data_IF_866529891109
#
_entry.id   IF_866529891109
#
_cell.length_a   1.000
_cell.length_b   1.000
_cell.length_c   1.000
_cell.angle_alpha   90.00
_cell.angle_beta   90.00
_cell.angle_gamma   90.00
#
_symmetry.space_group_name_H-M   'P 1'
#
loop_
_entity.id
_entity.type
_entity.pdbx_description
1 polymer ?
#
# COMPACT_ATOMS: atom_id res chain seq x y z
N UNK A 1 4.92 -4.37 17.76
CA UNK A 1 4.82 -5.31 16.58
C UNK A 1 4.65 -6.78 15.91
N UNK A 2 3.45 -6.97 15.63
CA UNK A 2 2.60 -7.33 15.51
C UNK A 2 3.23 -8.91 14.79
N UNK A 3 3.71 -8.59 13.69
CA UNK A 3 4.78 -9.35 12.97
C UNK A 3 6.20 -8.86 12.65
N UNK A 4 7.08 -9.55 11.84
CA UNK A 4 8.51 -9.63 11.61
C UNK A 4 8.70 -10.69 10.54
N UNK A 5 8.57 -10.48 9.20
CA UNK A 5 8.76 -9.34 8.47
C UNK A 5 7.37 -9.10 8.16
N UNK A 6 7.16 -7.70 7.95
CA UNK A 6 5.48 -7.25 7.90
C UNK A 6 4.80 -8.02 6.36
N UNK A 7 3.72 -8.87 6.75
CA UNK A 7 3.12 -8.88 5.50
C UNK A 7 1.75 -8.90 5.08
N UNK A 8 1.44 -7.38 5.42
CA UNK A 8 0.21 -6.96 5.17
C UNK A 8 0.63 -4.76 5.43
N UNK A 9 0.93 -5.00 3.77
CA UNK A 9 1.64 -3.09 4.18
C UNK A 9 0.78 -2.49 3.46
N UNK A 10 0.35 -1.24 3.72
CA UNK A 10 -0.49 -0.32 3.09
C UNK A 10 0.99 0.92 2.77
N UNK A 11 0.90 1.54 1.31
CA UNK A 11 1.79 2.48 1.03
C UNK A 11 1.32 3.75 0.48
N UNK A 12 1.18 4.51 1.52
CA UNK A 12 0.37 6.38 0.92
C UNK A 12 1.02 6.77 -0.20
N UNK A 13 2.03 6.47 -0.61
CA UNK A 13 2.48 6.93 -1.81
C UNK A 13 3.04 5.81 -2.87
N UNK A 14 3.56 6.76 -3.88
CA UNK A 14 3.40 6.29 -5.59
C UNK A 14 5.37 5.48 -5.24
N UNK A 15 6.25 6.03 -4.55
CA UNK A 15 7.41 5.46 -4.55
C UNK A 15 7.51 4.45 -3.80
N UNK A 16 6.58 4.08 -2.39
CA UNK A 16 6.85 2.86 -1.78
C UNK A 16 6.08 2.02 -2.30
N UNK A 17 4.93 2.10 -3.33
CA UNK A 17 4.97 1.39 -4.22
C UNK A 17 5.33 0.96 -5.19
N UNK A 18 6.26 1.75 -5.58
CA UNK A 18 7.05 1.20 -7.00
C UNK A 18 8.37 0.55 -6.35
N UNK A 19 8.68 1.14 -5.06
CA UNK A 19 9.91 0.10 -4.50
C UNK A 19 9.76 -1.12 -4.08
N UNK A 20 8.67 -1.38 -3.95
CA UNK A 20 7.60 -3.10 -3.20
C UNK A 20 8.12 -3.70 -4.52
N UNK A 21 7.24 -3.10 -5.50
CA UNK A 21 7.43 -3.63 -6.89
C UNK A 21 8.57 -4.52 -7.58
N UNK A 22 9.57 -3.28 -7.30
CA UNK A 22 10.78 -3.66 -7.90
C UNK A 22 12.17 -4.31 -7.21
N UNK A 23 11.24 -4.48 -6.09
CA UNK A 23 11.85 -5.58 -5.06
C UNK A 23 11.08 -6.87 -5.25
N UNK A 24 10.17 -6.96 -5.69
CA UNK A 24 9.08 -8.14 -6.35
C UNK A 24 8.29 -8.67 -4.56
N UNK A 25 8.54 -7.78 -4.26
CA UNK A 25 7.55 -7.72 -2.93
C UNK A 25 5.93 -7.13 -2.96
N UNK A 26 5.44 -7.06 -4.10
CA UNK A 26 3.98 -6.45 -3.95
C UNK A 26 2.92 -7.24 -3.78
N UNK A 27 2.97 -8.37 -3.25
CA UNK A 27 2.21 -9.06 -3.05
C UNK A 27 1.61 -9.00 -1.51
N UNK A 28 2.58 -8.48 -0.73
CA UNK A 28 2.39 -7.75 0.66
C UNK A 28 1.82 -6.98 0.69
N UNK A 29 1.90 -5.99 0.13
CA UNK A 29 1.05 -4.92 -0.79
C UNK A 29 -0.96 -4.78 -0.17
N UNK A 30 -1.26 -4.58 0.49
CA UNK A 30 -2.66 -4.60 0.63
C UNK A 30 -3.74 -3.38 0.81
N UNK A 31 -3.02 -2.37 0.04
CA UNK A 31 -3.49 -0.90 0.17
C UNK A 31 -2.60 0.06 -0.47
N UNK A 32 -2.94 0.95 -1.34
CA UNK A 32 -1.78 1.71 -2.12
C UNK A 32 -2.64 3.16 -1.94
N UNK A 33 -2.32 4.27 -2.37
CA UNK A 33 -2.01 5.58 -2.72
C UNK A 33 -3.45 5.73 -3.92
N UNK A 34 -4.43 6.78 -4.01
CA UNK A 34 -5.06 6.66 -5.17
C UNK A 34 -3.83 7.38 -6.34
N UNK A 35 -2.85 8.31 -5.96
CA UNK A 35 -1.96 8.74 -6.97
C UNK A 35 -0.59 7.15 -7.21
N UNK A 36 -1.11 6.55 -6.72
CA UNK A 36 -0.42 5.36 -7.61
C UNK A 36 -0.49 4.97 -9.14
N UNK A 37 0.56 4.91 -9.64
CA UNK A 37 0.69 4.78 -11.13
C UNK A 37 1.42 4.04 -11.96
N UNK A 38 2.34 3.73 -10.81
CA UNK A 38 4.06 2.83 -11.41
C UNK A 38 4.00 1.20 -10.26
N UNK A 39 3.59 0.39 -10.92
CA UNK A 39 3.36 -0.05 -12.51
C UNK A 39 2.19 0.08 -12.72
N UNK A 40 1.64 0.15 -14.39
CA UNK A 40 0.56 0.51 -15.10
C UNK A 40 -0.53 -0.33 -14.13
N UNK A 41 -0.18 -1.55 -13.49
CA UNK A 41 -1.05 -2.58 -12.89
C UNK A 41 -1.15 -2.28 -11.48
N UNK A 42 -1.15 -1.44 -10.89
CA UNK A 42 -1.16 -1.45 -9.52
C UNK A 42 -2.67 -0.74 -9.30
N UNK A 43 -3.36 0.12 -10.14
CA UNK A 43 -4.76 0.59 -9.45
C UNK A 43 -5.94 -0.64 -10.31
N UNK A 44 -5.25 -1.73 -10.83
CA UNK A 44 -6.32 -2.94 -11.35
C UNK A 44 -5.87 -3.90 -9.73
N UNK A 45 -5.09 -3.90 -9.06
CA UNK A 45 -4.51 -5.40 -8.46
C UNK A 45 -4.96 -4.87 -6.81
N UNK A 46 -4.84 -3.49 -6.55
CA UNK A 46 -5.05 -3.33 -4.83
C UNK A 46 -6.16 -2.27 -4.93
N UNK A 47 -6.35 -2.30 -4.05
CA UNK A 47 -7.30 -1.55 -3.28
C UNK A 47 -6.40 0.16 -3.13
N UNK A 48 -7.42 1.30 -3.16
CA UNK A 48 -6.55 3.07 -3.23
C UNK A 48 -7.59 3.30 -1.68
N UNK A 49 -6.51 3.65 -0.83
CA UNK A 49 -7.14 3.99 0.08
C UNK A 49 -6.97 5.26 0.86
N UNK A 50 -6.15 5.87 -0.33
CA UNK A 50 -5.55 7.25 0.26
C UNK A 50 -5.72 8.33 -0.91
N UNK A 51 -6.07 10.03 -0.73
CA UNK A 51 -5.93 10.45 -1.39
C UNK A 51 -4.41 11.84 -1.32
N UNK A 52 -4.26 12.90 -1.95
CA UNK A 52 -3.05 13.25 -1.71
C UNK A 52 -2.90 13.91 0.05
N UNK A 53 -3.93 14.03 0.34
CA UNK A 53 -3.66 14.93 1.59
C UNK A 53 -4.45 14.33 2.67
N UNK A 54 -5.39 13.09 2.15
CA UNK A 54 -5.89 12.26 3.32
C UNK A 54 -6.07 10.78 3.02
N UNK A 55 -6.34 10.16 3.93
CA UNK A 55 -6.00 8.71 4.20
C UNK A 55 -7.35 8.50 4.46
N UNK A 56 -8.45 7.30 4.37
CA UNK A 56 -9.82 6.36 4.19
C UNK A 56 -9.09 5.36 5.79
N UNK A 57 -9.08 6.11 6.99
CA UNK A 57 -8.50 5.50 7.85
C UNK A 57 -9.46 4.13 8.00
N UNK A 58 -10.85 4.04 8.08
CA UNK A 58 -11.59 2.70 8.05
C UNK A 58 -11.66 1.90 7.33
N UNK A 59 -11.15 2.28 6.06
CA UNK A 59 -10.45 1.73 4.57
C UNK A 59 -9.65 0.57 4.96
N UNK A 60 -8.18 1.57 5.81
CA UNK A 60 -7.10 1.12 6.26
C UNK A 60 -6.96 0.22 6.87
N UNK A 61 -8.19 0.21 8.30
CA UNK A 61 -8.10 -0.48 9.10
C UNK A 61 -8.86 -1.97 9.14
N UNK A 62 -9.31 -1.69 7.94
CA UNK A 62 -10.91 -2.64 7.57
C UNK A 62 -9.57 -4.04 6.56
N UNK A 63 -8.34 -3.55 6.02
CA UNK A 63 -6.97 -4.45 5.43
C UNK A 63 -6.17 -4.92 6.29
N UNK A 64 -6.78 -4.39 8.05
CA UNK A 64 -5.72 -4.84 8.79
C UNK A 64 -4.29 -5.40 8.63
N UNK A 65 -3.59 -4.09 8.36
CA UNK A 65 -2.27 -3.75 8.25
C UNK A 65 -1.23 -4.30 9.54
N UNK A 66 -0.26 -4.72 9.24
CA UNK A 66 1.22 -4.78 10.19
C UNK A 66 1.98 -3.94 9.84
N UNK A 67 2.11 -2.59 9.11
CA UNK A 67 2.76 -1.93 8.63
C UNK A 67 2.22 -0.74 7.21
N UNK A 68 2.45 0.49 7.68
CA UNK A 68 2.12 1.68 6.74
C UNK A 68 3.48 2.46 6.58
N UNK A 69 3.58 2.99 5.20
CA UNK A 69 4.69 3.60 4.62
C UNK A 69 3.91 4.83 4.15
N UNK A 70 4.75 6.12 4.52
CA UNK A 70 4.50 7.18 4.20
C UNK A 70 5.58 7.90 2.85
#
# INVERSE_FOLDING_TARGET
MRRFPPERIVCLTEETVETLYLLGEEDRIVGVSGYAVRPKRVRKEKPRVSAFTSADIPKILALSPDLVLT
#
